data_IF_966830701407
#
_entry.id   IF_966830701407
#
_cell.length_a   1.000
_cell.length_b   1.000
_cell.length_c   1.000
_cell.angle_alpha   90.00
_cell.angle_beta   90.00
_cell.angle_gamma   90.00
#
_symmetry.space_group_name_H-M   'P 1'
#
loop_
_entity.id
_entity.type
_entity.pdbx_description
1 polymer ?
#
# COMPACT_ATOMS: atom_id res chain seq x y z
N UNK A 1 -17.75 -24.07 -38.49
CA UNK A 1 -16.77 -23.46 -38.52
C UNK A 1 -15.94 -22.34 -37.47
N UNK A 2 -14.70 -23.44 -37.32
CA UNK A 2 -13.84 -23.05 -35.63
C UNK A 2 -12.90 -21.88 -35.76
N UNK A 3 -13.86 -20.50 -35.06
CA UNK A 3 -12.36 -19.89 -35.61
C UNK A 3 -10.98 -19.70 -34.32
N UNK A 4 -11.52 -21.04 -33.39
CA UNK A 4 -10.24 -21.19 -32.85
C UNK A 4 -9.41 -22.02 -33.40
N UNK A 5 -9.42 -22.53 -34.55
CA UNK A 5 -8.45 -23.77 -35.26
C UNK A 5 -7.23 -22.85 -35.52
N UNK A 6 -7.48 -21.93 -36.05
CA UNK A 6 -6.46 -20.96 -36.62
C UNK A 6 -5.75 -19.88 -35.67
N UNK A 7 -6.29 -20.10 -34.53
CA UNK A 7 -5.40 -19.09 -33.27
C UNK A 7 -4.47 -19.75 -32.98
N UNK A 8 -2.96 -19.00 -32.89
CA UNK A 8 -1.88 -19.41 -31.85
C UNK A 8 -2.18 -19.25 -30.51
N UNK A 9 -1.65 -19.98 -29.57
CA UNK A 9 -1.86 -19.57 -28.12
C UNK A 9 -1.56 -18.30 -27.99
N UNK A 10 -0.91 -17.61 -28.32
CA UNK A 10 -0.40 -16.00 -28.01
C UNK A 10 -1.82 -15.02 -28.49
N UNK A 11 -2.60 -15.51 -29.35
CA UNK A 11 -4.00 -15.13 -30.23
C UNK A 11 -4.66 -15.46 -29.26
N UNK A 12 -5.10 -16.64 -28.18
CA UNK A 12 -5.60 -16.75 -27.09
C UNK A 12 -5.83 -16.02 -26.00
N UNK A 13 -4.44 -16.22 -25.78
CA UNK A 13 -4.08 -15.50 -24.68
C UNK A 13 -4.37 -13.43 -24.70
N UNK A 14 -4.08 -12.93 -25.67
CA UNK A 14 -4.35 -11.60 -26.38
C UNK A 14 -6.32 -11.37 -25.90
N UNK A 15 -6.48 -12.46 -26.49
CA UNK A 15 -8.39 -12.05 -26.37
C UNK A 15 -8.47 -12.85 -24.58
N UNK A 16 -8.45 -13.46 -23.80
CA UNK A 16 -8.32 -13.78 -22.34
C UNK A 16 -7.63 -12.11 -21.94
N UNK A 17 -6.73 -12.17 -22.11
CA UNK A 17 -6.28 -10.69 -21.57
C UNK A 17 -7.40 -8.98 -21.65
N UNK A 18 -7.57 -8.73 -23.03
CA UNK A 18 -9.08 -8.07 -23.43
C UNK A 18 -9.94 -8.39 -22.69
N UNK A 19 -10.16 -9.16 -22.30
CA UNK A 19 -11.46 -9.54 -22.33
C UNK A 19 -11.52 -10.12 -20.52
N UNK A 20 -10.67 -10.22 -19.59
CA UNK A 20 -10.47 -10.17 -18.02
C UNK A 20 -10.22 -8.11 -18.25
N UNK A 21 -9.86 -7.99 -19.01
CA UNK A 21 -9.28 -5.98 -18.53
C UNK A 21 -10.66 -5.71 -18.82
N UNK A 22 -11.89 -5.87 -19.87
CA UNK A 22 -13.07 -4.97 -20.24
C UNK A 22 -13.92 -5.39 -18.45
N UNK A 23 -13.56 -7.24 -18.16
CA UNK A 23 -14.01 -7.62 -16.80
C UNK A 23 -14.10 -6.46 -15.61
N UNK A 24 -12.24 -6.58 -15.40
CA UNK A 24 -11.80 -5.46 -14.23
C UNK A 24 -12.53 -4.03 -14.65
N UNK A 25 -12.37 -3.80 -15.16
CA UNK A 25 -12.57 -2.41 -15.71
C UNK A 25 -14.28 -1.89 -15.29
N UNK A 26 -14.96 -3.02 -15.78
CA UNK A 26 -16.55 -3.09 -15.51
C UNK A 26 -16.45 -3.20 -13.95
N UNK A 27 -16.27 -3.30 -13.06
CA UNK A 27 -16.84 -4.06 -11.56
C UNK A 27 -16.03 -3.35 -10.73
N UNK A 28 -14.71 -2.66 -11.08
CA UNK A 28 -13.65 -1.70 -10.37
C UNK A 28 -13.49 -0.33 -10.64
N UNK A 29 -14.26 0.06 -11.82
CA UNK A 29 -13.93 1.49 -12.83
C UNK A 29 -12.89 1.33 -13.79
N UNK A 30 -12.92 2.45 -14.45
CA UNK A 30 -11.50 3.02 -15.13
C UNK A 30 -10.66 2.79 -13.94
N UNK A 31 -9.25 2.27 -13.82
CA UNK A 31 -8.15 2.83 -13.40
C UNK A 31 -7.25 3.67 -14.24
N UNK A 32 -7.38 4.84 -14.56
CA UNK A 32 -6.38 5.74 -15.58
C UNK A 32 -5.26 6.13 -14.28
N UNK A 33 -4.88 5.13 -13.89
CA UNK A 33 -3.46 4.84 -13.24
C UNK A 33 -2.45 5.76 -14.64
N UNK A 34 -2.61 7.35 -15.28
CA UNK A 34 -1.23 7.17 -15.93
C UNK A 34 0.18 6.96 -15.29
N UNK A 35 1.04 6.40 -15.87
CA UNK A 35 2.40 6.36 -15.48
C UNK A 35 2.75 7.14 -14.46
N UNK A 36 2.72 8.26 -14.77
CA UNK A 36 3.16 9.51 -14.54
C UNK A 36 2.85 9.55 -13.44
N UNK A 37 1.68 9.82 -12.83
CA UNK A 37 0.99 9.84 -11.55
C UNK A 37 1.14 8.51 -10.49
N UNK A 38 1.55 7.37 -10.91
CA UNK A 38 2.23 6.43 -10.27
C UNK A 38 3.45 6.71 -9.61
N UNK A 39 4.84 7.58 -10.70
CA UNK A 39 5.55 7.97 -10.09
C UNK A 39 5.34 9.77 -9.51
N UNK A 40 4.70 10.42 -9.47
CA UNK A 40 4.55 11.42 -8.88
C UNK A 40 4.32 11.19 -7.24
N UNK A 41 4.21 10.23 -6.49
CA UNK A 41 3.92 9.83 -5.56
C UNK A 41 5.06 10.39 -5.14
N UNK A 42 5.35 11.65 -4.69
CA UNK A 42 6.51 12.32 -4.16
C UNK A 42 7.23 12.02 -2.93
N UNK A 43 7.80 10.71 -3.08
CA UNK A 43 8.77 10.31 -2.05
C UNK A 43 10.37 11.22 -2.19
N UNK A 44 10.43 11.84 -3.04
CA UNK A 44 11.48 12.39 -2.93
C UNK A 44 12.06 13.91 -2.83
N UNK A 45 10.16 14.06 -2.16
CA UNK A 45 9.84 15.78 -1.84
C UNK A 45 10.38 15.85 -0.66
N UNK A 46 10.16 15.48 0.07
CA UNK A 46 10.71 15.39 1.93
C UNK A 46 12.19 15.71 1.12
N UNK A 47 12.89 16.48 1.50
CA UNK A 47 14.02 17.28 1.64
C UNK A 47 14.78 15.31 2.68
N UNK A 48 15.98 14.43 1.86
CA UNK A 48 16.26 13.59 2.51
C UNK A 48 16.72 13.48 4.21
N UNK A 49 16.54 12.97 5.19
CA UNK A 49 16.47 13.14 6.14
C UNK A 49 17.80 13.07 6.86
N UNK A 50 18.36 14.40 7.15
CA UNK A 50 20.14 14.65 7.37
C UNK A 50 20.37 14.30 8.78
N UNK A 51 19.30 13.72 9.54
CA UNK A 51 19.54 13.12 10.89
C UNK A 51 20.69 12.20 11.20
N UNK A 52 21.40 12.16 11.50
CA UNK A 52 22.40 10.67 11.86
C UNK A 52 21.62 9.61 12.74
N UNK A 53 21.91 8.06 12.77
CA UNK A 53 21.36 7.21 13.66
C UNK A 53 21.51 7.81 15.00
N UNK A 54 22.07 8.02 15.61
CA UNK A 54 22.25 8.43 17.04
C UNK A 54 20.84 9.70 17.07
N UNK A 55 20.60 10.65 16.74
CA UNK A 55 20.14 11.80 16.67
C UNK A 55 18.76 11.28 16.34
N UNK A 56 18.20 10.36 15.36
CA UNK A 56 16.93 9.59 15.19
C UNK A 56 16.31 8.99 16.68
N UNK A 57 17.74 8.26 17.16
CA UNK A 57 17.28 7.28 18.59
C UNK A 57 17.00 8.26 19.23
N UNK A 58 17.68 9.46 19.99
CA UNK A 58 17.47 10.56 20.99
C UNK A 58 16.10 11.00 20.79
N UNK A 59 15.60 11.35 19.37
CA UNK A 59 14.27 11.91 19.17
C UNK A 59 13.47 11.16 19.86
N UNK A 60 13.62 9.94 19.49
CA UNK A 60 12.41 8.74 19.72
C UNK A 60 12.67 8.67 20.74
N UNK A 61 13.34 8.75 22.22
CA UNK A 61 13.56 8.37 23.47
C UNK A 61 13.07 9.86 24.04
N UNK A 62 13.29 10.73 23.45
CA UNK A 62 12.55 12.46 23.82
C UNK A 62 10.95 12.19 23.89
N UNK A 63 10.89 11.80 22.54
CA UNK A 63 9.06 11.56 22.27
C UNK A 63 8.93 10.89 22.86
N UNK A 64 9.21 9.40 22.97
CA UNK A 64 8.15 8.76 24.34
C UNK A 64 7.90 9.30 25.22
N UNK A 65 5.93 9.13 24.97
CA UNK A 65 5.35 9.29 26.51
C UNK A 65 5.66 8.46 27.41
N UNK A 66 6.08 8.94 28.58
CA UNK A 66 6.42 8.19 29.61
C UNK A 66 5.16 8.22 30.39
N UNK A 67 4.12 7.37 31.02
CA UNK A 67 3.40 7.70 31.45
C UNK A 67 3.15 7.94 33.17
N UNK A 68 2.20 8.96 33.43
CA UNK A 68 2.17 9.49 34.75
C UNK A 68 2.35 8.02 35.56
N UNK A 69 2.89 8.37 36.90
CA UNK A 69 3.07 7.28 38.30
C UNK A 69 1.70 6.61 38.23
N UNK A 70 1.87 5.67 38.56
CA UNK A 70 0.20 4.93 38.72
C UNK A 70 -0.41 4.98 37.50
N UNK A 71 -0.56 5.35 36.12
CA UNK A 71 -0.85 5.25 35.32
C UNK A 71 -1.52 3.16 34.99
N UNK A 72 -2.20 3.14 34.72
CA UNK A 72 -2.46 1.28 34.07
C UNK A 72 -1.55 0.82 32.82
N UNK A 73 -1.01 -0.12 33.17
CA UNK A 73 -0.39 -0.58 31.46
C UNK A 73 -1.12 -0.64 30.56
N UNK A 74 -0.63 -0.99 29.74
CA UNK A 74 -1.31 -1.19 28.54
C UNK A 74 -2.55 -2.23 28.64
N UNK A 75 -1.73 -3.99 29.19
CA UNK A 75 -1.98 -4.45 29.34
C UNK A 75 -3.21 -4.72 29.96
N UNK A 76 -3.24 -3.80 31.36
CA UNK A 76 -4.31 -3.39 32.46
C UNK A 76 -5.67 -2.23 32.06
N UNK A 77 -4.91 -1.54 30.59
CA UNK A 77 -6.15 -1.33 30.15
C UNK A 77 -7.06 -2.51 29.15
N UNK A 78 -6.38 -2.90 28.28
CA UNK A 78 -7.32 -4.19 27.85
C UNK A 78 -7.55 -5.24 28.65
N UNK A 79 -7.55 -5.34 29.78
CA UNK A 79 -8.42 -6.38 30.40
C UNK A 79 -9.70 -5.81 30.02
N UNK A 80 -9.76 -4.67 30.83
CA UNK A 80 -11.05 -3.46 31.99
C UNK A 80 -11.69 -3.34 30.75
N UNK A 81 -11.35 -2.97 29.60
CA UNK A 81 -12.10 -3.22 28.00
C UNK A 81 -13.01 -4.90 27.89
N UNK A 82 -12.12 -5.62 27.88
CA UNK A 82 -13.14 -6.92 27.85
C UNK A 82 -14.05 -7.30 28.93
N UNK A 83 -14.38 -6.71 30.04
CA UNK A 83 -15.88 -6.64 30.96
C UNK A 83 -16.23 -5.73 30.32
#
# INVERSE_FOLDING_TARGET
MTILENLTVNDLERMIDARIDERLISLLGQFELSEDALFDFDFDAEAPDTRTWEQVKQDIERDRWTPPPGAKSSLALLREART
#
